data_IF_345812991237
#
_entry.id   IF_345812991237
#
_cell.length_a   1.000
_cell.length_b   1.000
_cell.length_c   1.000
_cell.angle_alpha   90.00
_cell.angle_beta   90.00
_cell.angle_gamma   90.00
#
_symmetry.space_group_name_H-M   'P 1'
#
loop_
_entity.id
_entity.type
_entity.pdbx_description
1 polymer ?
#
# COMPACT_ATOMS: atom_id res chain seq x y z
N UNK A 1 29.52 -47.35 1.06
CA UNK A 1 30.33 -46.60 2.33
C UNK A 1 29.39 -45.22 2.51
N UNK A 2 28.23 -45.51 3.86
CA UNK A 2 27.53 -44.52 3.32
C UNK A 2 28.07 -43.12 4.95
N UNK A 3 28.40 -42.06 4.79
CA UNK A 3 28.72 -41.24 5.54
C UNK A 3 27.64 -40.25 6.29
N UNK A 4 27.02 -40.88 7.45
CA UNK A 4 25.91 -39.95 8.23
C UNK A 4 26.69 -39.30 9.14
N UNK A 5 26.10 -37.92 8.55
CA UNK A 5 26.36 -36.46 9.41
C UNK A 5 25.22 -36.20 10.15
N UNK A 6 25.28 -36.28 11.28
CA UNK A 6 24.44 -35.90 12.68
C UNK A 6 25.15 -34.45 12.41
N UNK A 7 23.69 -33.99 12.62
CA UNK A 7 23.65 -32.32 13.17
C UNK A 7 23.12 -32.15 14.58
N UNK A 8 23.49 -31.39 15.33
CA UNK A 8 23.41 -31.14 16.73
C UNK A 8 22.91 -30.15 16.90
N UNK A 9 21.52 -29.76 17.26
CA UNK A 9 20.98 -28.25 17.44
C UNK A 9 21.71 -27.56 19.08
N UNK A 10 21.90 -26.55 18.06
CA UNK A 10 22.31 -25.49 19.32
C UNK A 10 21.45 -24.50 20.08
N UNK A 11 21.05 -24.69 21.18
CA UNK A 11 20.09 -24.27 21.86
C UNK A 11 20.60 -22.63 22.22
N UNK A 12 19.93 -21.22 21.50
CA UNK A 12 19.75 -20.39 21.84
C UNK A 12 19.30 -20.11 23.09
N UNK A 13 19.85 -19.26 23.95
CA UNK A 13 18.85 -18.52 25.43
C UNK A 13 18.82 -17.23 25.22
N UNK A 14 17.34 -16.46 25.38
CA UNK A 14 17.44 -15.23 25.31
C UNK A 14 17.96 -14.77 26.48
N UNK A 15 18.65 -13.82 26.68
CA UNK A 15 18.91 -13.17 27.77
C UNK A 15 18.23 -11.37 27.68
N UNK A 16 17.25 -11.71 29.19
CA UNK A 16 16.58 -10.84 29.47
C UNK A 16 17.13 -9.46 30.17
N UNK A 17 16.83 -8.49 29.62
CA UNK A 17 17.55 -6.92 30.11
C UNK A 17 16.25 -6.52 31.30
N UNK A 18 16.51 -6.58 32.52
CA UNK A 18 15.53 -5.92 33.23
C UNK A 18 15.68 -4.31 33.36
N UNK A 19 15.39 -3.20 33.10
CA UNK A 19 15.37 -2.05 33.48
C UNK A 19 14.49 -1.57 34.32
N UNK A 20 15.06 -1.29 35.75
CA UNK A 20 14.80 -0.70 36.90
C UNK A 20 13.88 0.93 36.23
N UNK A 21 12.98 0.56 36.79
CA UNK A 21 11.72 2.62 36.65
C UNK A 21 12.55 3.14 37.77
N UNK A 22 12.97 4.73 38.15
CA UNK A 22 12.86 5.22 39.01
C UNK A 22 11.05 6.49 38.79
N UNK A 23 10.85 6.34 40.05
CA UNK A 23 9.70 6.95 40.06
C UNK A 23 10.30 8.27 41.21
N UNK A 24 10.53 9.17 40.30
CA UNK A 24 10.34 10.87 41.65
C UNK A 24 9.16 11.07 42.11
N UNK A 25 9.23 11.05 43.64
CA UNK A 25 7.90 11.70 44.15
C UNK A 25 8.83 12.92 44.65
N UNK A 26 8.15 14.21 44.06
CA UNK A 26 8.63 15.64 44.31
C UNK A 26 7.23 15.94 45.73
N UNK A 27 7.87 16.36 47.02
CA UNK A 27 6.97 16.55 47.45
C UNK A 27 6.38 18.26 47.48
N UNK A 28 4.90 18.73 47.89
CA UNK A 28 4.24 19.80 48.49
C UNK A 28 5.10 20.61 49.49
N UNK A 29 5.75 21.59 49.23
CA UNK A 29 5.74 22.15 50.93
C UNK A 29 5.39 23.75 50.58
N UNK A 30 4.52 23.83 51.27
CA UNK A 30 3.90 24.83 51.84
C UNK A 30 4.77 26.24 52.90
N UNK A 31 4.98 27.11 52.19
CA UNK A 31 5.35 27.98 53.29
C UNK A 31 4.46 29.70 52.84
N UNK A 32 3.48 29.65 53.94
CA UNK A 32 3.13 30.96 53.83
C UNK A 32 3.93 32.11 54.49
N UNK A 33 4.40 33.18 54.44
CA UNK A 33 5.01 34.52 54.78
C UNK A 33 4.29 35.26 53.84
N UNK A 34 4.10 35.97 54.82
CA UNK A 34 3.66 37.74 54.69
C UNK A 34 4.66 38.12 54.85
N UNK A 35 4.99 39.22 53.80
CA UNK A 35 6.19 40.49 54.07
C UNK A 35 5.82 41.19 52.54
N UNK A 36 5.41 42.32 53.54
CA UNK A 36 5.40 43.73 52.94
C UNK A 36 5.85 44.33 51.64
N UNK A 37 5.20 44.89 50.86
CA UNK A 37 4.83 45.47 49.42
C UNK A 37 4.90 46.11 49.15
N UNK A 38 6.43 46.68 48.36
CA UNK A 38 7.19 47.60 47.89
C UNK A 38 6.15 48.59 46.53
N UNK A 39 5.89 49.49 47.08
CA UNK A 39 5.13 49.82 45.57
C UNK A 39 6.15 50.34 45.02
N UNK A 40 6.76 49.56 43.37
CA UNK A 40 7.00 50.03 42.25
C UNK A 40 6.62 50.63 41.43
N UNK A 41 6.75 51.78 40.98
CA UNK A 41 6.31 52.39 39.81
C UNK A 41 6.97 51.91 38.77
N UNK A 42 5.96 51.32 38.15
CA UNK A 42 6.66 50.98 36.55
C UNK A 42 6.75 51.92 35.26
N UNK A 43 8.22 51.46 34.90
CA UNK A 43 8.12 52.58 33.87
C UNK A 43 7.01 52.30 32.72
N UNK A 44 6.65 53.29 32.52
CA UNK A 44 5.53 52.82 30.73
C UNK A 44 6.37 52.39 29.76
N UNK A 45 6.37 51.11 29.27
CA UNK A 45 7.28 50.28 28.84
C UNK A 45 5.90 50.37 27.28
N UNK A 46 6.40 51.39 26.30
CA UNK A 46 5.51 51.10 24.50
C UNK A 46 6.02 49.98 24.08
N UNK A 47 4.75 49.24 24.43
CA UNK A 47 4.77 48.07 23.90
C UNK A 47 5.86 48.50 22.00
N UNK A 48 6.00 47.52 21.49
CA UNK A 48 6.77 47.97 19.88
C UNK A 48 4.98 47.31 19.54
N UNK A 49 4.69 47.88 18.03
CA UNK A 49 3.64 47.19 17.39
C UNK A 49 4.00 45.92 17.02
N UNK A 50 3.05 44.62 16.75
CA UNK A 50 3.48 43.60 16.78
C UNK A 50 3.89 43.66 14.88
N UNK A 51 5.01 42.89 15.42
CA UNK A 51 5.51 42.52 13.65
C UNK A 51 4.70 42.17 12.48
N UNK A 52 4.42 42.93 11.62
CA UNK A 52 3.44 42.20 10.72
C UNK A 52 4.26 41.25 9.76
N UNK A 53 3.99 40.40 10.70
CA UNK A 53 4.83 38.76 9.40
C UNK A 53 4.14 38.84 7.82
N UNK A 54 5.18 39.77 7.09
CA UNK A 54 4.78 39.32 5.58
C UNK A 54 4.29 37.91 5.34
N UNK A 55 2.84 37.87 4.39
CA UNK A 55 2.52 36.46 4.02
C UNK A 55 3.18 35.83 3.39
N UNK A 56 3.34 34.94 3.93
CA UNK A 56 4.63 33.98 3.23
C UNK A 56 3.91 33.36 1.92
N UNK A 57 4.11 33.75 1.07
CA UNK A 57 3.97 33.22 -0.99
C UNK A 57 4.19 32.02 -0.51
N UNK A 58 3.31 31.13 -0.11
CA UNK A 58 3.58 29.46 -0.24
C UNK A 58 3.55 29.74 -2.06
N UNK A 59 4.54 29.36 -2.28
CA UNK A 59 4.91 28.28 -3.55
C UNK A 59 3.76 27.56 -4.44
N UNK A 60 3.49 27.90 -5.60
CA UNK A 60 2.39 27.36 -6.37
C UNK A 60 2.67 26.01 -6.65
N UNK A 61 2.06 24.78 -5.75
CA UNK A 61 2.38 23.27 -5.84
C UNK A 61 1.75 22.97 -7.13
N UNK A 62 1.95 21.73 -7.05
CA UNK A 62 1.43 20.99 -8.37
C UNK A 62 0.39 20.97 -8.73
N UNK A 63 -0.24 21.55 -9.88
CA UNK A 63 -1.55 21.07 -10.37
C UNK A 63 -1.90 19.11 -10.67
N UNK A 64 -2.62 18.41 -10.03
CA UNK A 64 -3.03 17.29 -9.96
C UNK A 64 -4.43 16.75 -10.45
N UNK A 65 -4.86 15.81 -10.84
CA UNK A 65 -6.19 15.09 -10.95
C UNK A 65 -7.05 15.31 -9.36
N UNK A 66 -7.78 15.49 -8.89
CA UNK A 66 -8.44 15.73 -8.20
C UNK A 66 -9.83 14.84 -7.68
N UNK A 67 -10.40 13.72 -8.91
CA UNK A 67 -11.73 13.43 -8.28
C UNK A 67 -11.42 11.57 -7.54
N UNK A 68 -11.62 11.21 -6.71
CA UNK A 68 -11.97 10.14 -6.02
C UNK A 68 -11.33 8.83 -6.78
N UNK A 69 -11.29 8.68 -8.29
CA UNK A 69 -11.34 7.44 -9.21
C UNK A 69 -9.96 7.75 -10.11
N UNK A 70 -9.59 9.14 -9.98
CA UNK A 70 -8.10 9.51 -10.35
C UNK A 70 -7.12 9.08 -10.02
N UNK A 71 -6.02 8.90 -10.60
CA UNK A 71 -4.62 8.11 -9.98
C UNK A 71 -3.44 9.61 -10.03
N UNK A 72 -3.19 10.06 -8.97
CA UNK A 72 -2.08 10.71 -8.85
C UNK A 72 -0.91 10.32 -8.83
N UNK A 73 -0.93 9.18 -8.04
CA UNK A 73 0.66 8.39 -7.92
C UNK A 73 0.32 7.27 -8.40
N UNK A 74 0.79 6.03 -8.67
CA UNK A 74 0.91 4.61 -8.84
C UNK A 74 2.28 4.25 -8.79
N UNK A 75 2.37 3.36 -7.98
CA UNK A 75 3.80 1.95 -7.78
C UNK A 75 3.36 1.20 -7.69
N UNK A 76 3.25 0.29 -8.76
CA UNK A 76 3.33 -1.19 -9.38
C UNK A 76 3.78 -2.28 -9.64
N UNK A 77 4.46 -3.63 -9.37
CA UNK A 77 5.26 -4.37 -9.91
C UNK A 77 4.24 -5.09 -11.45
N UNK A 78 4.78 -5.21 -12.49
CA UNK A 78 4.10 -5.78 -13.75
C UNK A 78 4.69 -7.00 -14.45
N UNK A 79 3.95 -7.75 -15.04
CA UNK A 79 4.89 -8.86 -15.48
C UNK A 79 5.05 -9.98 -14.30
N UNK A 80 6.69 -10.38 -14.95
CA UNK A 80 7.20 -11.43 -14.03
C UNK A 80 6.50 -12.50 -14.58
N UNK A 81 7.53 -13.88 -14.16
CA UNK A 81 6.41 -15.26 -14.38
C UNK A 81 5.41 -15.67 -12.84
N UNK A 82 4.65 -15.40 -13.19
CA UNK A 82 2.93 -15.67 -12.41
C UNK A 82 2.21 -16.17 -13.67
N UNK A 83 2.01 -17.30 -12.79
CA UNK A 83 0.34 -17.30 -12.76
C UNK A 83 -0.80 -16.54 -13.39
N UNK A 84 -2.07 -16.90 -14.74
CA UNK A 84 -2.64 -15.72 -14.70
C UNK A 84 -3.28 -15.39 -13.50
N UNK A 85 -3.84 -16.31 -12.60
CA UNK A 85 -4.51 -16.21 -11.55
C UNK A 85 -3.76 -15.37 -10.74
N UNK A 86 -2.89 -14.93 -10.38
CA UNK A 86 -2.05 -14.25 -9.18
C UNK A 86 -1.95 -13.08 -9.79
N UNK A 87 -1.43 -13.10 -11.09
CA UNK A 87 -1.41 -11.73 -12.17
C UNK A 87 -2.58 -10.68 -11.74
N UNK A 88 -3.68 -11.20 -11.45
CA UNK A 88 -4.96 -10.49 -11.83
C UNK A 88 -5.28 -9.65 -10.50
N UNK A 89 -4.75 -10.65 -9.82
CA UNK A 89 -5.13 -10.79 -8.15
C UNK A 89 -4.19 -9.61 -7.24
N UNK A 90 -2.83 -9.40 -8.36
CA UNK A 90 -2.11 -8.22 -7.91
C UNK A 90 -2.88 -6.68 -7.71
N UNK A 91 -2.53 -5.67 -6.75
CA UNK A 91 -2.65 -4.67 -6.36
C UNK A 91 -1.37 -3.46 -6.65
N UNK A 92 -1.65 -2.86 -6.36
CA UNK A 92 -0.54 -1.36 -6.54
C UNK A 92 0.35 -1.61 -5.02
N UNK A 93 1.82 -1.33 -5.25
CA UNK A 93 2.33 -1.86 -3.95
C UNK A 93 2.13 -0.13 -3.06
N UNK A 94 1.61 0.86 -3.84
CA UNK A 94 0.95 1.90 -3.68
C UNK A 94 -0.22 2.92 -4.81
N UNK A 95 -1.04 3.09 -3.96
CA UNK A 95 -1.68 4.51 -5.13
C UNK A 95 -2.34 5.44 -4.55
N UNK A 96 -2.05 6.57 -4.99
CA UNK A 96 -2.73 7.72 -4.67
C UNK A 96 -3.56 8.29 -5.17
N UNK A 97 -5.11 8.68 -4.74
CA UNK A 97 -6.12 9.34 -5.42
C UNK A 97 -6.34 10.56 -5.70
N UNK A 98 -6.71 10.97 -6.52
CA UNK A 98 -6.66 12.83 -6.63
C UNK A 98 -7.88 13.27 -5.44
N UNK A 99 -8.63 12.59 -4.55
CA UNK A 99 -9.13 13.03 -3.49
C UNK A 99 -8.19 12.89 -2.20
N UNK A 100 -7.04 12.41 -2.30
CA UNK A 100 -6.00 12.05 -0.95
C UNK A 100 -5.90 10.70 -0.50
N UNK A 101 -6.73 9.97 -0.25
CA UNK A 101 -6.60 8.75 -0.29
C UNK A 101 -5.12 8.32 -0.65
N UNK A 102 -4.43 7.26 0.31
CA UNK A 102 -3.60 6.30 0.29
C UNK A 102 -3.81 5.24 -0.01
N UNK A 103 -3.89 4.39 -0.98
CA UNK A 103 -3.95 3.03 -1.16
C UNK A 103 -2.23 2.21 -0.74
N UNK A 104 -2.33 0.88 0.11
CA UNK A 104 -0.87 0.22 0.36
C UNK A 104 -1.57 -1.15 -0.08
N UNK A 105 -0.83 -2.14 -0.47
CA UNK A 105 -0.73 -3.89 0.18
C UNK A 105 -0.31 -3.73 1.40
N UNK A 106 -1.38 -4.60 1.94
CA UNK A 106 -1.72 -4.88 3.21
C UNK A 106 -0.26 -5.71 3.75
N UNK A 107 -0.24 -6.03 5.28
CA UNK A 107 -0.08 -7.15 5.81
C UNK A 107 -0.88 -9.16 5.25
N UNK A 108 0.41 -9.67 4.30
CA UNK A 108 -0.51 -11.18 4.41
C UNK A 108 0.33 -11.83 5.06
N UNK A 109 -0.73 -12.62 5.13
CA UNK A 109 -0.29 -14.14 6.22
C UNK A 109 -0.27 -15.15 5.58
N UNK A 110 1.14 -15.80 5.69
CA UNK A 110 2.00 -16.89 5.10
C UNK A 110 1.08 -17.99 5.26
N UNK A 111 -0.15 -18.44 5.17
CA UNK A 111 -0.73 -19.68 5.07
C UNK A 111 -0.85 -20.12 3.65
N UNK A 112 -1.30 -21.15 3.87
CA UNK A 112 -2.34 -21.93 2.86
C UNK A 112 -3.55 -23.12 3.06
N UNK A 113 -4.59 -23.14 2.26
CA UNK A 113 -4.74 -21.79 1.16
C UNK A 113 -4.84 -20.41 1.87
N UNK A 114 -4.08 -19.61 0.99
CA UNK A 114 -4.08 -17.81 1.48
C UNK A 114 -5.90 -17.50 1.24
N UNK A 115 -5.96 -16.28 1.62
CA UNK A 115 -7.31 -15.77 1.69
C UNK A 115 -7.54 -15.87 0.38
N UNK A 116 -8.65 -15.74 -0.17
CA UNK A 116 -9.21 -15.04 -1.51
C UNK A 116 -8.61 -13.94 -1.84
N UNK A 117 -8.93 -12.66 -1.16
CA UNK A 117 -8.85 -11.23 -1.23
C UNK A 117 -7.57 -10.84 -0.75
N UNK A 118 -6.80 -10.07 -1.69
CA UNK A 118 -5.59 -9.02 -1.29
C UNK A 118 -6.00 -8.14 -0.05
N UNK A 119 -5.23 -7.90 0.72
CA UNK A 119 -5.39 -7.23 1.81
C UNK A 119 -4.35 -5.95 1.39
N UNK A 120 -5.68 -4.91 1.58
CA UNK A 120 -5.40 -3.52 0.72
C UNK A 120 -5.42 -2.32 1.94
N UNK A 121 -4.77 -1.82 2.60
CA UNK A 121 -5.12 -0.50 3.90
C UNK A 121 -5.39 0.62 2.77
N UNK A 122 -6.29 1.65 3.38
CA UNK A 122 -6.91 3.23 3.31
C UNK A 122 -6.02 3.80 4.25
N UNK A 123 -5.68 5.07 4.14
CA UNK A 123 -5.59 5.76 4.36
C UNK A 123 -5.54 7.40 4.23
N UNK A 124 -5.67 8.63 4.73
CA UNK A 124 -5.94 10.12 4.63
C UNK A 124 -4.09 10.71 3.99
N UNK A 125 -3.88 10.55 2.91
CA UNK A 125 -2.48 11.47 2.86
C UNK A 125 -2.91 13.36 2.64
N UNK A 126 -4.15 12.95 2.15
CA UNK A 126 -4.41 14.53 2.11
C UNK A 126 -3.72 15.81 1.16
N UNK A 127 -3.76 16.96 0.78
CA UNK A 127 -3.37 17.76 -0.05
C UNK A 127 -1.89 17.98 0.06
N UNK A 128 -1.69 18.30 1.53
CA UNK A 128 -0.20 18.18 1.98
C UNK A 128 0.68 17.11 1.49
N UNK A 129 0.50 16.00 1.90
CA UNK A 129 1.24 14.34 1.49
C UNK A 129 1.49 14.24 -0.10
N UNK A 130 0.15 14.97 -0.97
CA UNK A 130 0.03 15.14 -2.47
C UNK A 130 0.91 15.33 -2.83
N UNK A 131 1.03 16.92 -1.98
CA UNK A 131 2.27 17.97 -3.11
C UNK A 131 3.78 17.61 -2.23
N UNK A 132 3.88 16.79 -1.16
CA UNK A 132 4.91 16.27 -0.64
C UNK A 132 5.54 14.94 -1.67
N UNK A 133 4.54 14.47 -2.10
CA UNK A 133 4.91 13.71 -2.79
C UNK A 133 5.51 13.51 -4.51
N UNK A 134 4.51 14.36 -5.02
CA UNK A 134 5.21 14.85 -6.40
C UNK A 134 6.49 15.75 -6.12
N UNK A 135 6.15 16.79 -4.90
CA UNK A 135 8.37 17.36 -5.04
C UNK A 135 8.84 16.11 -4.44
N UNK A 136 8.80 15.53 -4.15
CA UNK A 136 9.60 14.25 -4.45
C UNK A 136 9.94 13.50 -5.55
N UNK A 137 8.68 13.29 -6.18
CA UNK A 137 8.80 12.84 -7.97
C UNK A 137 9.70 13.94 -8.74
N UNK A 138 9.76 15.31 -8.49
CA UNK A 138 10.50 16.23 -9.17
C UNK A 138 11.58 16.15 -8.64
N UNK A 139 12.51 16.38 -7.62
CA UNK A 139 13.71 15.73 -6.91
C UNK A 139 14.33 14.68 -7.82
N UNK A 140 13.25 13.48 -7.48
CA UNK A 140 14.11 12.57 -8.59
C UNK A 140 14.01 12.56 -9.83
N UNK A 141 13.62 13.66 -10.45
CA UNK A 141 13.45 13.88 -11.77
C UNK A 141 12.22 13.19 -12.30
N UNK A 142 11.06 12.47 -11.99
CA UNK A 142 9.92 12.15 -12.69
C UNK A 142 9.11 12.48 -13.59
N UNK A 143 9.33 13.99 -13.22
CA UNK A 143 8.35 14.85 -14.17
C UNK A 143 8.56 15.04 -16.00
N UNK A 144 9.83 14.30 -15.96
CA UNK A 144 9.93 14.36 -17.73
C UNK A 144 10.21 12.56 -17.71
N UNK A 145 9.87 12.54 -19.34
CA UNK A 145 9.95 11.51 -19.83
C UNK A 145 11.50 10.81 -19.72
N UNK A 146 11.71 9.45 -19.46
CA UNK A 146 13.24 8.69 -18.84
C UNK A 146 13.10 7.37 -19.89
N UNK A 147 13.71 6.82 -20.09
CA UNK A 147 14.14 5.37 -20.53
C UNK A 147 15.08 4.81 -19.29
N UNK A 148 14.40 3.29 -19.22
CA UNK A 148 15.39 2.47 -18.10
C UNK A 148 15.87 1.52 -18.63
N UNK A 149 16.85 1.43 -19.89
CA UNK A 149 17.81 0.40 -20.22
C UNK A 149 18.44 -0.19 -19.40
N UNK A 150 18.38 -1.60 -19.74
CA UNK A 150 19.30 -2.44 -19.00
C UNK A 150 20.14 -3.67 -19.76
N UNK A 151 20.99 -3.53 -19.59
CA UNK A 151 21.95 -4.64 -20.90
C UNK A 151 22.40 -5.87 -20.00
N UNK A 152 22.07 -6.01 -18.94
CA UNK A 152 22.14 -7.74 -18.23
C UNK A 152 20.59 -8.59 -18.60
N UNK A 153 20.89 -10.18 -18.33
CA UNK A 153 19.60 -11.09 -18.52
C UNK A 153 19.27 -11.29 -17.52
N UNK A 154 18.85 -10.64 -16.98
CA UNK A 154 17.80 -11.42 -15.85
C UNK A 154 16.56 -12.17 -16.42
N UNK A 155 16.36 -13.10 -16.20
CA UNK A 155 15.07 -14.38 -16.90
C UNK A 155 14.05 -13.81 -15.51
N UNK A 156 12.15 -13.79 -15.85
CA UNK A 156 11.27 -13.77 -15.43
C UNK A 156 11.21 -12.61 -14.09
N UNK A 157 11.82 -11.62 -14.26
CA UNK A 157 11.79 -10.36 -12.97
C UNK A 157 10.43 -9.42 -13.60
N UNK A 158 9.87 -8.92 -12.67
CA UNK A 158 8.45 -8.22 -12.99
C UNK A 158 9.56 -6.74 -13.53
N UNK A 159 8.93 -5.89 -14.10
CA UNK A 159 8.80 -4.93 -13.84
C UNK A 159 8.39 -3.65 -12.95
N UNK A 160 9.27 -2.66 -12.28
CA UNK A 160 8.58 -1.58 -11.43
C UNK A 160 8.08 -0.47 -12.80
N UNK A 161 6.84 -0.27 -12.20
CA UNK A 161 6.06 0.53 -13.33
C UNK A 161 5.35 1.72 -12.45
N UNK A 162 5.89 3.24 -12.63
CA UNK A 162 5.87 4.15 -11.65
C UNK A 162 4.87 5.17 -12.79
N UNK A 163 3.78 5.41 -12.12
CA UNK A 163 2.58 6.80 -13.00
C UNK A 163 2.54 7.69 -11.95
N UNK A 164 2.41 8.57 -12.59
CA UNK A 164 2.31 10.09 -12.23
C UNK A 164 1.97 11.32 -12.94
N UNK A 165 0.63 11.69 -12.44
CA UNK A 165 -0.26 12.97 -13.20
C UNK A 165 0.30 13.96 -12.26
N UNK A 166 0.82 14.79 -12.66
CA UNK A 166 1.13 16.23 -12.92
C UNK A 166 1.02 17.15 -13.74
N UNK A 167 0.51 18.58 -13.43
CA UNK A 167 0.52 19.05 -14.79
C UNK A 167 -0.23 19.38 -15.72
N UNK A 168 -1.17 18.56 -15.98
CA UNK A 168 -2.03 18.24 -16.96
C UNK A 168 -1.39 16.87 -17.91
N UNK A 169 -0.12 16.72 -17.31
CA UNK A 169 0.43 15.43 -17.56
C UNK A 169 0.49 14.17 -17.37
N UNK A 170 0.58 12.92 -17.80
CA UNK A 170 0.65 11.81 -17.12
C UNK A 170 2.51 11.32 -17.89
N UNK A 171 3.21 11.14 -16.71
CA UNK A 171 4.12 10.56 -17.11
C UNK A 171 4.15 8.46 -16.59
N UNK A 172 5.03 7.74 -17.56
CA UNK A 172 5.39 6.35 -16.98
C UNK A 172 6.90 6.30 -17.09
N UNK A 173 7.25 5.52 -15.93
CA UNK A 173 8.69 4.79 -15.93
C UNK A 173 8.65 3.72 -15.68
N UNK A 174 9.20 3.10 -16.19
CA UNK A 174 9.20 1.53 -16.52
C UNK A 174 10.37 0.85 -16.24
N UNK A 175 10.77 -0.31 -15.72
CA UNK A 175 12.40 0.22 -15.29
C UNK A 175 11.64 -1.55 -14.54
N UNK A 176 12.15 -2.62 -15.38
CA UNK A 176 12.72 -4.00 -16.07
C UNK A 176 13.51 -4.50 -14.78
N UNK A 177 13.19 -5.32 -13.79
CA UNK A 177 14.22 -6.07 -12.60
C UNK A 177 14.73 -4.89 -11.67
N UNK A 178 14.21 -3.23 -11.39
CA UNK A 178 14.58 -2.64 -10.73
C UNK A 178 14.79 -2.89 -9.58
N UNK A 179 15.83 -2.71 -8.76
CA UNK A 179 16.45 -3.25 -7.07
C UNK A 179 17.06 -4.47 -7.06
N UNK A 180 17.13 -5.57 -7.82
CA UNK A 180 18.05 -6.54 -8.03
C UNK A 180 19.45 -6.50 -8.14
N UNK A 181 19.94 -5.84 -8.57
CA UNK A 181 21.15 -5.29 -8.48
C UNK A 181 21.40 -4.33 -6.86
N UNK A 182 22.51 -4.51 -6.72
CA UNK A 182 23.27 -3.12 -5.53
C UNK A 182 23.28 -2.29 -6.38
N UNK A 183 23.98 -1.93 -7.56
CA UNK A 183 24.60 -1.00 -8.08
C UNK A 183 23.96 -0.39 -9.27
N UNK A 184 22.36 -0.03 -8.82
CA UNK A 184 21.55 0.85 -9.65
C UNK A 184 22.25 2.23 -9.57
N UNK A 185 22.68 2.65 -10.97
CA UNK A 185 23.11 3.85 -11.31
C UNK A 185 21.95 5.15 -12.13
N UNK A 186 22.43 6.30 -12.23
CA UNK A 186 21.49 7.44 -13.13
C UNK A 186 20.15 7.15 -12.74
N UNK A 187 19.57 7.32 -13.98
CA UNK A 187 18.03 7.24 -13.86
C UNK A 187 17.66 6.16 -13.08
N UNK A 188 18.32 4.78 -12.92
CA UNK A 188 17.69 3.67 -12.46
C UNK A 188 17.68 4.14 -11.01
N UNK A 189 18.92 4.59 -10.51
CA UNK A 189 19.02 5.03 -9.25
C UNK A 189 18.31 5.94 -8.82
N UNK A 190 17.72 6.77 -9.15
CA UNK A 190 16.66 7.87 -9.77
C UNK A 190 15.57 7.25 -9.10
N UNK A 191 14.68 6.34 -10.04
CA UNK A 191 13.26 5.83 -10.02
C UNK A 191 13.48 4.78 -8.77
N UNK A 192 14.69 4.03 -8.42
CA UNK A 192 14.62 3.32 -7.24
C UNK A 192 14.60 3.79 -5.69
N UNK A 193 15.57 5.07 -5.67
CA UNK A 193 15.30 5.92 -4.47
C UNK A 193 13.89 6.51 -4.28
N UNK A 194 13.27 7.22 -5.30
CA UNK A 194 12.11 7.45 -5.66
C UNK A 194 11.06 6.57 -4.56
N UNK A 195 11.02 5.57 -5.09
CA UNK A 195 10.02 4.08 -4.97
C UNK A 195 10.05 3.75 -3.67
N UNK A 196 11.94 3.53 -3.06
CA UNK A 196 12.12 3.40 -2.00
C UNK A 196 11.47 4.38 -0.43
N UNK A 197 11.76 5.69 -0.96
CA UNK A 197 11.58 6.79 0.09
C UNK A 197 10.19 6.65 -0.06
N UNK A 198 9.20 6.94 -1.01
CA UNK A 198 7.58 6.74 -1.21
C UNK A 198 6.79 5.50 -0.89
N UNK A 199 7.43 4.20 -0.36
CA UNK A 199 7.13 3.65 0.25
C UNK A 199 7.43 3.03 1.56
N UNK A 200 8.65 3.42 1.93
CA UNK A 200 8.99 3.65 3.33
C UNK A 200 8.65 4.53 4.39
N UNK A 201 8.12 6.30 4.04
CA UNK A 201 7.68 7.52 4.46
C UNK A 201 6.14 7.15 4.28
N UNK A 202 5.49 6.65 3.82
CA UNK A 202 4.16 6.62 3.66
C UNK A 202 3.49 5.57 4.45
N UNK A 203 3.91 5.36 6.05
CA UNK A 203 3.47 4.61 7.09
C UNK A 203 2.33 3.61 6.88
N UNK A 204 2.25 2.04 7.29
CA UNK A 204 1.42 1.12 6.33
C UNK A 204 0.38 0.92 7.86
N UNK A 205 -0.13 2.41 8.41
CA UNK A 205 -0.99 2.68 8.96
C UNK A 205 -2.19 3.19 8.55
N UNK A 206 -3.09 2.49 7.83
CA UNK A 206 -4.49 2.14 7.91
C UNK A 206 -5.55 1.31 8.00
N UNK A 207 -6.48 2.06 7.79
CA UNK A 207 -7.51 0.65 7.85
C UNK A 207 -8.06 0.07 6.99
N UNK A 208 -8.46 -1.06 7.05
CA UNK A 208 -8.69 -2.34 5.68
C UNK A 208 -9.50 -1.84 4.80
N UNK A 209 -9.34 -1.47 3.52
CA UNK A 209 -10.10 -0.79 2.42
C UNK A 209 -11.30 -1.93 2.23
N UNK A 210 -12.24 -0.99 2.22
CA UNK A 210 -14.21 -1.65 1.71
C UNK A 210 -14.20 -0.65 0.29
N UNK A 211 -14.20 -1.81 -0.96
CA UNK A 211 -14.51 -1.53 -2.36
C UNK A 211 -15.67 -1.20 -1.90
N UNK A 212 -16.28 -0.13 -2.85
CA UNK A 212 -17.76 -0.48 -3.95
C UNK A 212 -17.76 -1.77 -4.92
N UNK A 213 -17.18 -2.10 -5.26
CA UNK A 213 -16.53 -3.55 -6.18
C UNK A 213 -15.68 -4.05 -5.90
N UNK A 214 -15.84 -5.31 -6.46
CA UNK A 214 -14.73 -5.88 -6.32
C UNK A 214 -14.22 -6.57 -8.12
N UNK A 215 -13.13 -6.55 -8.76
CA UNK A 215 -13.26 -7.33 -10.10
C UNK A 215 -12.85 -8.81 -9.79
N UNK A 216 -13.68 -9.23 -10.50
CA UNK A 216 -13.70 -11.05 -10.18
C UNK A 216 -13.23 -11.48 -11.89
N UNK A 217 -12.47 -12.50 -11.72
CA UNK A 217 -12.72 -13.31 -13.02
C UNK A 217 -12.82 -14.85 -12.56
N UNK A 218 -13.47 -15.56 -13.58
CA UNK A 218 -14.20 -16.74 -12.73
C UNK A 218 -13.22 -17.89 -14.62
N UNK A 219 -12.90 -18.86 -13.80
CA UNK A 219 -12.35 -19.63 -14.52
C UNK A 219 -12.75 -21.13 -14.47
N UNK A 220 -13.58 -21.81 -15.46
CA UNK A 220 -14.21 -23.08 -15.20
C UNK A 220 -12.73 -24.49 -15.02
N UNK A 221 -13.58 -25.36 -13.58
CA UNK A 221 -12.34 -26.18 -13.36
C UNK A 221 -13.39 -27.19 -13.72
N UNK A 222 -12.95 -28.14 -14.49
CA UNK A 222 -13.19 -29.79 -14.40
C UNK A 222 -13.21 -30.81 -13.43
N UNK A 223 -11.69 -30.78 -13.06
CA UNK A 223 -10.94 -31.13 -11.69
C UNK A 223 -11.03 -30.96 -10.54
N UNK A 224 -11.14 -30.67 -9.21
CA UNK A 224 -10.51 -30.36 -8.19
C UNK A 224 -10.14 -31.61 -7.33
N UNK A 225 -9.90 -32.60 -7.54
CA UNK A 225 -8.81 -33.86 -6.97
C UNK A 225 -7.28 -33.42 -6.69
N UNK A 226 -6.95 -32.57 -7.77
CA UNK A 226 -5.27 -32.57 -7.60
C UNK A 226 -4.85 -31.54 -6.40
N UNK A 227 -5.48 -31.09 -5.28
CA UNK A 227 -4.85 -30.61 -4.56
C UNK A 227 -4.68 -31.30 -3.11
N UNK A 228 -3.30 -30.78 -2.63
CA UNK A 228 -2.72 -31.32 -1.09
C UNK A 228 -3.73 -31.18 0.31
N UNK A 229 -4.77 -29.93 -0.19
CA UNK A 229 -5.48 -29.72 0.74
C UNK A 229 -6.80 -29.53 0.23
N UNK A 230 -7.86 -30.33 0.75
CA UNK A 230 -9.33 -30.12 0.53
C UNK A 230 -10.26 -29.73 0.13
N UNK A 231 -10.53 -28.75 -1.18
CA UNK A 231 -10.96 -27.73 -1.75
C UNK A 231 -12.50 -27.74 -1.14
N UNK A 232 -13.17 -26.18 -0.71
CA UNK A 232 -14.23 -25.69 0.14
C UNK A 232 -14.88 -25.44 -1.54
N UNK A 233 -16.22 -26.02 -1.89
CA UNK A 233 -17.11 -26.14 -2.98
C UNK A 233 -18.11 -25.10 -2.35
N UNK A 234 -18.75 -23.89 -2.82
CA UNK A 234 -19.97 -23.01 -2.10
C UNK A 234 -20.65 -22.94 -3.37
N UNK A 235 -21.82 -22.61 -3.23
CA UNK A 235 -23.02 -22.88 -4.35
C UNK A 235 -22.63 -20.79 -4.30
N UNK A 236 -22.75 -20.79 -5.70
CA UNK A 236 -22.75 -19.19 -5.84
C UNK A 236 -24.24 -18.16 -5.58
N UNK A 237 -24.23 -17.71 -5.13
CA UNK A 237 -25.51 -17.09 -4.65
C UNK A 237 -26.37 -16.53 -5.63
N UNK A 238 -27.66 -17.01 -5.99
CA UNK A 238 -28.80 -17.10 -7.13
C UNK A 238 -28.96 -15.58 -7.24
N UNK A 239 -29.20 -14.96 -5.87
CA UNK A 239 -29.67 -13.16 -5.91
C UNK A 239 -28.17 -12.57 -6.26
N UNK A 240 -27.43 -13.08 -6.50
CA UNK A 240 -25.83 -12.70 -7.51
C UNK A 240 -26.57 -12.17 -8.86
N UNK A 241 -26.24 -10.73 -9.08
CA UNK A 241 -27.02 -10.09 -10.67
C UNK A 241 -25.63 -11.13 -11.75
N UNK A 242 -24.55 -11.56 -11.21
CA UNK A 242 -23.37 -11.76 -12.02
C UNK A 242 -23.53 -13.29 -12.67
N UNK A 243 -23.63 -13.78 -13.63
CA UNK A 243 -23.19 -15.14 -13.87
C UNK A 243 -21.70 -15.21 -13.95
N UNK A 244 -21.52 -16.32 -13.70
CA UNK A 244 -19.85 -16.86 -13.91
C UNK A 244 -19.36 -16.89 -14.91
N UNK A 245 -20.03 -17.53 -15.68
CA UNK A 245 -20.16 -18.21 -17.23
C UNK A 245 -19.28 -17.01 -18.02
N UNK A 246 -19.93 -15.22 -17.48
CA UNK A 246 -20.04 -14.20 -18.34
C UNK A 246 -18.56 -13.31 -17.62
N UNK A 247 -17.70 -13.75 -16.63
CA UNK A 247 -17.02 -13.25 -16.10
C UNK A 247 -15.32 -13.95 -16.35
N UNK A 248 -14.91 -14.39 -17.42
CA UNK A 248 -14.14 -14.99 -18.23
C UNK A 248 -12.96 -14.61 -18.31
N UNK A 249 -13.58 -13.57 -18.67
CA UNK A 249 -11.96 -11.77 -18.67
C UNK A 249 -11.98 -11.54 -17.34
N UNK A 250 -12.98 -10.29 -16.91
CA UNK A 250 -13.16 -9.70 -16.06
C UNK A 250 -14.41 -9.26 -15.73
N UNK A 251 -15.07 -8.84 -14.58
CA UNK A 251 -16.80 -8.33 -14.63
C UNK A 251 -16.33 -7.34 -12.71
N UNK A 252 -16.72 -5.87 -13.19
CA UNK A 252 -16.96 -5.49 -11.79
C UNK A 252 -18.42 -5.81 -10.97
N UNK A 253 -18.34 -6.76 -9.69
CA UNK A 253 -19.50 -6.88 -8.83
C UNK A 253 -19.75 -6.27 -8.02
N UNK A 254 -21.05 -5.69 -7.29
CA UNK A 254 -20.69 -4.68 -6.54
C UNK A 254 -20.53 -5.59 -4.90
N UNK A 255 -19.73 -4.87 -4.27
CA UNK A 255 -19.15 -5.31 -2.82
C UNK A 255 -20.10 -5.67 -2.00
N UNK A 256 -21.48 -5.30 -1.34
CA UNK A 256 -22.48 -5.54 -0.89
C UNK A 256 -23.43 -6.92 -1.30
N UNK A 257 -23.21 -7.54 -2.40
CA UNK A 257 -23.37 -8.27 -2.75
C UNK A 257 -22.71 -9.88 -2.59
N UNK A 258 -21.21 -9.89 -2.38
CA UNK A 258 -20.27 -10.74 -2.14
C UNK A 258 -19.55 -10.29 -1.10
N UNK A 259 -19.33 -9.44 0.05
CA UNK A 259 -18.53 -9.24 0.48
C UNK A 259 -18.09 -10.30 1.94
N UNK A 260 -19.63 -11.00 2.28
CA UNK A 260 -19.18 -12.23 3.47
C UNK A 260 -18.90 -12.86 2.55
N UNK A 261 -18.98 -13.65 1.54
CA UNK A 261 -19.04 -14.83 0.46
C UNK A 261 -17.01 -15.07 0.66
N UNK A 262 -16.44 -13.43 -0.01
CA UNK A 262 -15.72 -13.33 -0.03
C UNK A 262 -14.51 -13.48 0.87
N UNK A 263 -14.76 -12.70 1.89
CA UNK A 263 -14.05 -12.72 3.34
C UNK A 263 -13.76 -14.00 3.90
N UNK A 264 -15.07 -14.97 3.67
CA UNK A 264 -15.11 -16.38 4.19
C UNK A 264 -13.89 -17.22 3.21
N UNK A 265 -14.00 -16.67 2.05
CA UNK A 265 -13.03 -17.78 0.91
C UNK A 265 -11.88 -17.53 1.13
N UNK A 266 -10.84 -18.83 0.69
CA UNK A 266 -9.44 -18.54 0.65
C UNK A 266 -9.37 -19.31 -0.94
N UNK A 267 -8.05 -19.28 -1.52
CA UNK A 267 -7.47 -19.44 -2.74
C UNK A 267 -8.25 -20.94 -3.67
N UNK A 268 -8.43 -21.96 -2.75
CA UNK A 268 -8.96 -23.71 -2.82
C UNK A 268 -10.21 -23.34 -2.68
N UNK A 269 -11.13 -22.17 -2.52
CA UNK A 269 -12.62 -22.02 -2.64
C UNK A 269 -13.35 -21.87 -4.14
N UNK A 270 -13.87 -23.25 -4.17
CA UNK A 270 -14.44 -23.15 -5.95
C UNK A 270 -15.82 -22.76 -5.52
N UNK A 271 -16.64 -22.13 -6.83
CA UNK A 271 -17.98 -21.66 -6.45
C UNK A 271 -18.85 -22.46 -7.62
N UNK A 272 -19.74 -22.62 -7.91
CA UNK A 272 -20.69 -24.08 -8.75
C UNK A 272 -22.06 -22.31 -8.76
N UNK A 273 -22.04 -22.68 -10.07
CA UNK A 273 -23.47 -22.50 -10.80
C UNK A 273 -23.54 -22.93 -11.83
N UNK A 274 -24.88 -23.16 -12.08
CA UNK A 274 -25.45 -23.53 -13.60
C UNK A 274 -24.99 -24.92 -13.46
N UNK A 275 -24.44 -26.13 -12.50
CA UNK A 275 -23.70 -27.56 -12.52
C UNK A 275 -21.93 -26.96 -13.01
N UNK A 276 -21.55 -26.43 -13.08
CA UNK A 276 -19.99 -26.22 -13.23
C UNK A 276 -19.48 -25.22 -12.24
N UNK A 277 -18.21 -26.02 -11.79
CA UNK A 277 -17.53 -25.09 -11.12
C UNK A 277 -16.18 -24.47 -11.39
N UNK A 278 -16.51 -23.20 -11.14
CA UNK A 278 -15.07 -21.97 -10.99
C UNK A 278 -14.22 -21.65 -9.78
N UNK A 279 -13.00 -21.68 -10.25
CA UNK A 279 -11.92 -21.14 -9.60
C UNK A 279 -12.32 -19.29 -9.46
N UNK A 280 -12.39 -18.49 -8.84
CA UNK A 280 -12.09 -17.07 -9.48
C UNK A 280 -11.04 -16.61 -8.56
N UNK A 281 -10.58 -15.50 -9.70
CA UNK A 281 -9.62 -14.66 -9.23
C UNK A 281 -10.41 -13.26 -8.85
N UNK A 282 -9.85 -12.60 -7.29
CA UNK A 282 -10.86 -11.32 -7.22
C UNK A 282 -9.85 -10.30 -6.38
N UNK A 283 -10.12 -9.63 -6.63
CA UNK A 283 -9.61 -7.93 -6.10
C UNK A 283 -10.50 -6.98 -6.04
N UNK A 284 -10.40 -6.55 -4.93
CA UNK A 284 -10.93 -4.90 -4.83
C UNK A 284 -10.64 -3.92 -6.15
N UNK A 285 -11.63 -3.43 -6.34
CA UNK A 285 -11.70 -2.12 -7.30
C UNK A 285 -10.93 -1.20 -6.55
N UNK A 286 -9.84 -0.89 -7.11
CA UNK A 286 -9.39 0.67 -6.63
C UNK A 286 -9.20 2.02 -7.89
N UNK A 287 -8.81 2.73 -7.29
CA UNK A 287 -9.11 4.06 -8.73
C UNK A 287 -8.14 3.89 -9.52
N UNK A 288 -9.19 4.16 -10.87
CA UNK A 288 -8.39 4.15 -11.85
C UNK A 288 -8.37 2.69 -12.44
N UNK A 289 -9.03 1.88 -11.77
CA UNK A 289 -9.22 0.33 -12.02
C UNK A 289 -10.41 -0.06 -12.84
N UNK A 290 -10.45 -1.20 -13.80
CA UNK A 290 -11.43 -0.95 -14.23
C UNK A 290 -11.22 -2.47 -14.69
N UNK A 291 -12.52 -3.09 -15.84
CA UNK A 291 -12.39 -4.15 -16.93
C UNK A 291 -12.00 -4.11 -17.77
#
# INVERSE_FOLDING_TARGET
MGMRRTFTPQRLVPAIAAGALVVGLGACGDDNSTADRPTVTAPNETIPPPDTVAPTTVAPGFEHPTGADEVVVEIAYEGGFLPADAAFRETPVLLVSGDGRLFVSGPQIAIYPGPLLPNVLVSDLGEDGIQALLDLAAEHGLLTEREYDRDDLIADAADTVVRISANGETYEHRAYALGLDTDETGDRAELQGFVAAATSELAMDGAAFQPEHYLVRATPVDDTSGFDVEPTIVEWPAESALLLADAGDCVAVPADSVDELFAEANQLTFFTQDDVTYQLSVRPQLPGDGC
#
